data_IF_833749621333
#
_entry.id   IF_833749621333
#
_cell.length_a   1.000
_cell.length_b   1.000
_cell.length_c   1.000
_cell.angle_alpha   90.00
_cell.angle_beta   90.00
_cell.angle_gamma   90.00
#
_symmetry.space_group_name_H-M   'P 1'
#
loop_
_entity.id
_entity.type
_entity.pdbx_description
1 polymer ?
#
# COMPACT_ATOMS: atom_id res chain seq x y z
N UNK A 1 4.83 -20.28 3.45
CA UNK A 1 5.50 -19.27 4.64
C UNK A 1 5.19 -17.48 4.71
N UNK A 2 4.26 -17.16 5.11
CA UNK A 2 3.73 -15.79 5.42
C UNK A 2 5.16 -15.00 5.73
N UNK A 3 5.30 -13.76 6.03
CA UNK A 3 6.41 -13.08 6.72
C UNK A 3 5.85 -11.35 6.92
N UNK A 4 5.87 -11.01 8.23
CA UNK A 4 5.33 -9.68 8.64
C UNK A 4 6.76 -9.03 8.47
N UNK A 5 6.90 -7.58 7.96
CA UNK A 5 8.02 -6.92 7.79
C UNK A 5 7.67 -5.68 8.52
N UNK A 6 8.14 -5.24 9.05
CA UNK A 6 7.76 -3.40 9.61
C UNK A 6 9.02 -2.76 9.83
N UNK A 7 8.72 -1.50 8.72
CA UNK A 7 9.34 -0.57 8.65
C UNK A 7 8.93 0.35 9.75
N UNK A 8 10.09 0.42 10.67
CA UNK A 8 9.90 1.80 11.72
C UNK A 8 10.72 2.96 11.57
N UNK A 9 10.23 4.00 11.12
CA UNK A 9 10.52 5.72 10.57
C UNK A 9 11.07 6.06 11.58
N UNK A 10 11.76 5.89 12.79
CA UNK A 10 12.18 6.51 13.91
C UNK A 10 11.22 6.40 15.30
N UNK A 11 10.77 5.50 15.07
CA UNK A 11 9.72 5.77 16.69
C UNK A 11 10.34 5.79 17.85
N UNK A 12 10.26 6.94 18.45
CA UNK A 12 10.78 7.29 20.20
C UNK A 12 10.45 6.04 20.96
N UNK A 13 9.29 5.51 20.73
CA UNK A 13 8.72 4.88 22.02
C UNK A 13 9.12 2.82 21.36
N UNK A 14 8.52 2.07 22.38
CA UNK A 14 8.98 1.05 22.22
C UNK A 14 8.43 -0.01 20.74
N UNK A 15 7.67 0.39 19.91
CA UNK A 15 7.36 -0.17 18.68
C UNK A 15 8.42 -1.13 18.01
N UNK A 16 9.10 -0.38 17.89
CA UNK A 16 10.32 -1.36 16.99
C UNK A 16 10.95 -2.67 18.11
N UNK A 17 10.61 -3.12 19.23
CA UNK A 17 10.92 -3.41 20.29
C UNK A 17 9.76 -4.63 20.24
N UNK A 18 8.21 -4.03 20.40
CA UNK A 18 7.07 -5.15 20.28
C UNK A 18 7.20 -5.62 18.84
N UNK A 19 7.34 -5.28 18.57
CA UNK A 19 7.28 -6.08 16.69
C UNK A 19 7.70 -7.00 16.28
N UNK A 20 9.43 -6.90 16.83
CA UNK A 20 10.23 -8.11 16.94
C UNK A 20 9.87 -8.90 17.70
N UNK A 21 9.56 -8.75 19.56
CA UNK A 21 8.94 -9.55 20.00
C UNK A 21 7.88 -10.51 19.75
N UNK A 22 6.98 -9.69 18.43
CA UNK A 22 5.57 -10.28 17.88
C UNK A 22 6.29 -11.63 16.44
N UNK A 23 7.46 -11.45 16.52
CA UNK A 23 8.09 -12.23 15.47
C UNK A 23 8.41 -11.30 14.04
N UNK A 24 7.99 -9.80 13.91
CA UNK A 24 7.98 -9.57 12.98
C UNK A 24 9.71 -9.47 12.63
N UNK A 25 9.96 -9.03 10.89
CA UNK A 25 11.20 -8.81 10.56
C UNK A 25 11.34 -7.41 10.58
N UNK A 26 11.84 -6.37 11.65
CA UNK A 26 12.05 -5.20 11.51
C UNK A 26 13.24 -4.56 10.95
N UNK A 27 13.56 -3.35 10.25
CA UNK A 27 13.99 -2.45 9.42
C UNK A 27 13.43 -0.93 10.47
N UNK A 28 14.50 -0.39 11.21
CA UNK A 28 14.31 0.69 11.88
C UNK A 28 15.57 1.54 11.35
N UNK A 29 14.51 2.66 10.81
CA UNK A 29 15.48 4.05 10.41
C UNK A 29 16.22 4.91 11.50
N UNK A 30 17.36 5.19 11.57
CA UNK A 30 18.00 6.33 12.77
C UNK A 30 17.04 7.69 13.02
N UNK A 31 16.10 7.82 12.09
CA UNK A 31 15.39 9.05 12.54
C UNK A 31 13.97 8.99 11.66
N UNK A 32 13.16 10.10 11.44
CA UNK A 32 11.72 9.84 10.73
C UNK A 32 12.22 10.75 9.31
N UNK A 33 12.13 9.83 8.10
CA UNK A 33 12.72 9.63 6.77
C UNK A 33 11.10 10.32 5.84
N UNK A 34 10.31 10.30 6.47
CA UNK A 34 8.62 9.96 5.67
C UNK A 34 8.26 8.75 5.23
N UNK A 35 7.03 8.52 4.89
CA UNK A 35 6.19 7.26 4.82
C UNK A 35 6.59 6.37 3.07
N UNK A 36 7.04 7.71 2.44
CA UNK A 36 6.98 7.20 0.91
C UNK A 36 8.67 6.23 1.60
N UNK A 37 10.10 6.95 2.13
CA UNK A 37 11.43 6.55 2.36
C UNK A 37 11.22 4.72 3.12
N UNK A 38 10.12 5.06 4.14
CA UNK A 38 9.83 3.73 4.56
C UNK A 38 9.11 2.64 3.84
N UNK A 39 8.32 2.71 2.33
CA UNK A 39 7.81 2.09 1.32
C UNK A 39 8.71 1.22 1.02
N UNK A 40 9.92 2.34 0.48
CA UNK A 40 10.96 2.17 -0.57
C UNK A 40 12.01 1.65 -0.10
N UNK A 41 12.04 1.34 1.71
CA UNK A 41 12.35 0.51 2.49
C UNK A 41 12.39 -0.88 2.20
N UNK A 42 10.57 -0.83 2.73
CA UNK A 42 9.58 -2.37 2.86
C UNK A 42 10.10 -2.91 1.34
N UNK A 43 9.71 -2.05 0.24
CA UNK A 43 10.00 -2.84 -1.21
C UNK A 43 11.54 -3.33 -1.59
N UNK A 44 12.44 -2.69 -1.08
CA UNK A 44 13.84 -2.97 -1.41
C UNK A 44 14.20 -4.43 -0.56
N UNK A 45 13.69 -3.88 0.77
CA UNK A 45 14.06 -5.47 1.52
C UNK A 45 12.86 -6.63 0.65
N UNK A 46 11.99 -6.36 0.40
CA UNK A 46 10.94 -7.23 -0.36
C UNK A 46 11.52 -8.41 -1.74
N UNK A 47 12.19 -7.05 -2.82
CA UNK A 47 12.48 -7.43 -3.64
C UNK A 47 13.65 -8.19 -3.50
N UNK A 48 14.54 -8.33 -2.06
CA UNK A 48 15.65 -9.04 -1.38
C UNK A 48 15.23 -10.96 -1.70
N UNK A 49 14.23 -11.12 -0.54
CA UNK A 49 13.54 -11.86 -0.81
C UNK A 49 12.56 -12.36 -1.69
N UNK A 50 12.75 -11.86 -2.81
CA UNK A 50 11.63 -12.20 -3.76
C UNK A 50 10.22 -12.80 -3.44
N UNK A 51 8.82 -12.53 -2.95
CA UNK A 51 8.13 -12.78 -2.06
C UNK A 51 7.21 -12.89 -3.70
N UNK A 52 6.28 -14.46 -3.60
CA UNK A 52 5.36 -14.77 -5.26
C UNK A 52 4.65 -13.08 -4.91
N UNK A 53 3.68 -12.97 -3.26
CA UNK A 53 2.71 -11.59 -3.45
C UNK A 53 3.45 -10.90 -2.27
N UNK A 54 3.03 -9.28 -2.26
CA UNK A 54 3.69 -8.45 -1.09
C UNK A 54 2.44 -7.77 -0.93
N UNK A 55 1.80 -8.00 0.10
CA UNK A 55 0.25 -6.60 1.14
C UNK A 55 1.12 -5.61 1.58
N UNK A 56 1.00 -4.45 1.13
CA UNK A 56 1.32 -3.05 1.92
C UNK A 56 0.18 -3.08 2.83
N UNK A 57 0.32 -2.46 3.97
CA UNK A 57 -0.77 -2.01 4.77
C UNK A 57 -0.09 -0.62 5.90
N UNK A 58 -1.05 0.32 6.06
CA UNK A 58 -0.13 1.20 6.98
C UNK A 58 -0.86 0.77 8.68
N UNK A 59 0.00 1.10 9.63
CA UNK A 59 -0.05 0.38 10.56
C UNK A 59 -0.89 0.90 11.88
N UNK A 60 -1.72 2.00 11.35
CA UNK A 60 -2.69 3.52 12.15
C UNK A 60 -3.72 2.73 12.41
N UNK A 61 -4.45 1.00 12.75
CA UNK A 61 -5.57 0.43 12.67
C UNK A 61 -6.84 0.44 11.69
N UNK A 62 -6.17 1.72 10.70
CA UNK A 62 -7.52 1.69 10.05
C UNK A 62 -8.30 0.80 8.91
N UNK A 63 -7.31 -0.40 8.57
CA UNK A 63 -7.15 -1.12 7.68
C UNK A 63 -7.72 -2.57 8.38
N UNK A 64 -8.61 -3.28 8.38
CA UNK A 64 -8.26 -4.41 8.64
C UNK A 64 -7.75 -5.92 8.04
N UNK A 65 -6.93 -6.44 8.60
CA UNK A 65 -5.93 -7.70 8.02
C UNK A 65 -6.33 -8.60 7.35
N UNK A 66 -7.63 -8.89 7.92
CA UNK A 66 -8.68 -9.67 7.13
C UNK A 66 -9.27 -9.92 6.00
N UNK A 67 -9.02 -8.26 5.86
CA UNK A 67 -9.57 -8.21 4.17
C UNK A 67 -8.10 -8.43 3.58
N UNK A 68 -6.82 -9.11 4.02
CA UNK A 68 -6.13 -9.28 3.47
C UNK A 68 -6.29 -10.71 1.84
N UNK A 69 -6.73 -11.72 2.23
CA UNK A 69 -7.14 -12.39 1.08
C UNK A 69 -7.84 -12.08 0.49
N UNK A 70 -8.69 -11.03 0.42
CA UNK A 70 -9.97 -10.60 -0.73
C UNK A 70 -8.97 -9.30 -1.46
N UNK A 71 -7.94 -9.01 -1.50
CA UNK A 71 -7.04 -7.97 -2.23
C UNK A 71 -5.92 -9.14 -2.58
N UNK A 72 -5.65 -10.09 -1.94
CA UNK A 72 -4.69 -11.39 -2.84
C UNK A 72 -5.16 -12.34 -4.01
N UNK A 73 -6.80 -12.57 -3.79
CA UNK A 73 -7.46 -13.80 -4.71
C UNK A 73 -7.24 -13.18 -6.26
N UNK A 74 -7.62 -11.60 -6.67
CA UNK A 74 -7.64 -11.23 -8.37
C UNK A 74 -5.93 -11.20 -8.63
N UNK A 75 -5.32 -11.38 -7.67
CA UNK A 75 -3.64 -12.41 -8.49
C UNK A 75 -3.27 -13.35 -8.83
N UNK A 76 -3.80 -14.21 -7.05
CA UNK A 76 -3.99 -15.48 -7.49
C UNK A 76 -4.70 -16.07 -8.74
N UNK A 77 -5.52 -15.56 -8.86
CA UNK A 77 -6.41 -15.78 -10.31
C UNK A 77 -5.80 -15.29 -11.64
N UNK A 78 -4.52 -14.69 -11.20
CA UNK A 78 -4.37 -14.53 -13.02
C UNK A 78 -4.75 -13.11 -13.33
N UNK A 79 -6.05 -12.49 -12.70
CA UNK A 79 -6.72 -11.18 -13.19
C UNK A 79 -6.19 -9.80 -12.75
N UNK A 80 -5.33 -9.87 -12.16
CA UNK A 80 -4.49 -8.73 -11.65
C UNK A 80 -3.23 -8.67 -11.25
N UNK A 81 -2.41 -8.15 -11.62
CA UNK A 81 -0.76 -8.02 -11.11
C UNK A 81 -0.80 -6.82 -9.90
N UNK A 82 -1.96 -5.91 -9.87
CA UNK A 82 -1.89 -4.88 -8.89
C UNK A 82 -3.13 -4.80 -8.69
N UNK A 83 -3.21 -4.88 -6.97
CA UNK A 83 -4.42 -4.72 -6.64
C UNK A 83 -4.66 -3.81 -5.66
N UNK A 84 -5.39 -3.00 -5.90
CA UNK A 84 -6.03 -1.43 -4.73
C UNK A 84 -7.17 -1.88 -3.85
N UNK A 85 -7.05 -2.31 -2.28
CA UNK A 85 -8.14 -1.93 -1.26
C UNK A 85 -8.68 -0.89 -1.35
N UNK A 86 -9.92 -0.56 -1.98
CA UNK A 86 -10.86 0.71 -2.40
C UNK A 86 -11.58 1.35 -1.33
N UNK A 87 -10.95 1.87 -0.64
CA UNK A 87 -11.86 2.72 0.60
C UNK A 87 -13.21 2.87 -0.19
N UNK A 88 -14.64 2.82 0.58
CA UNK A 88 -15.31 3.68 0.24
C UNK A 88 -15.49 4.55 1.21
N UNK A 89 -15.31 5.88 0.03
CA UNK A 89 -14.59 6.86 0.86
C UNK A 89 -15.93 7.99 1.50
N UNK A 90 -17.26 7.74 0.79
CA UNK A 90 -18.06 8.58 1.10
C UNK A 90 -19.17 7.55 2.65
N UNK A 91 -18.52 6.60 2.76
CA UNK A 91 -18.83 5.79 4.00
C UNK A 91 -17.69 6.08 5.34
N UNK A 92 -16.59 6.18 4.90
CA UNK A 92 -15.09 6.39 5.92
C UNK A 92 -15.86 7.73 6.61
N UNK A 93 -16.68 7.09 7.78
CA UNK A 93 -17.21 7.95 8.93
C UNK A 93 -16.10 9.07 9.63
N UNK A 94 -14.67 8.70 9.54
CA UNK A 94 -13.73 9.72 10.14
C UNK A 94 -13.03 10.64 9.04
N UNK A 95 -13.20 10.68 7.84
CA UNK A 95 -12.75 11.14 6.95
C UNK A 95 -13.24 12.42 6.65
N UNK A 96 -12.45 13.45 7.20
CA UNK A 96 -12.88 15.14 7.05
C UNK A 96 -13.32 15.30 5.26
N UNK A 97 -14.94 16.14 5.45
CA UNK A 97 -15.02 16.23 3.83
C UNK A 97 -13.66 16.97 3.02
N UNK A 98 -13.07 17.64 3.42
CA UNK A 98 -12.04 18.09 2.90
C UNK A 98 -11.17 17.37 2.28
N UNK A 99 -10.91 16.13 3.15
CA UNK A 99 -9.75 14.94 2.22
C UNK A 99 -11.03 14.39 1.73
N UNK A 100 -12.39 13.60 1.55
CA UNK A 100 -12.65 13.41 0.81
C UNK A 100 -12.84 14.11 -0.88
N UNK A 101 -12.97 15.35 -0.36
CA UNK A 101 -12.81 16.08 -2.14
C UNK A 101 -11.50 16.54 -2.69
N UNK A 102 -10.43 16.22 -1.97
CA UNK A 102 -9.10 16.05 -2.44
C UNK A 102 -8.73 14.70 -2.70
N UNK A 103 -9.23 13.26 -1.70
CA UNK A 103 -8.91 12.06 -2.93
C UNK A 103 -9.87 11.89 -4.10
N UNK A 104 -11.25 12.62 -3.99
CA UNK A 104 -11.92 12.63 -5.36
C UNK A 104 -10.96 13.16 -6.07
N UNK A 105 -10.27 14.34 -6.26
CA UNK A 105 -9.76 15.15 -7.20
C UNK A 105 -8.49 14.16 -7.57
N UNK A 106 -7.79 13.96 -6.51
CA UNK A 106 -6.14 13.18 -7.02
C UNK A 106 -7.12 12.11 -7.53
N UNK A 107 -7.61 10.90 -7.02
CA UNK A 107 -8.40 10.14 -7.80
C UNK A 107 -8.87 10.58 -9.56
N UNK A 108 -9.48 11.30 -9.61
CA UNK A 108 -9.62 11.76 -11.32
C UNK A 108 -8.43 12.17 -12.05
N UNK A 109 -7.11 13.36 -11.17
CA UNK A 109 -6.27 13.27 -11.55
C UNK A 109 -5.17 11.90 -12.25
N UNK A 110 -4.84 10.77 -11.28
CA UNK A 110 -4.42 9.91 -11.62
C UNK A 110 -5.03 8.86 -12.84
N UNK A 111 -6.68 8.71 -12.39
CA UNK A 111 -7.73 8.04 -13.46
C UNK A 111 -7.45 8.86 -15.16
N UNK A 112 -7.52 9.71 -15.12
CA UNK A 112 -6.78 10.53 -16.89
C UNK A 112 -5.50 10.71 -16.82
N UNK A 113 -4.55 10.44 -16.25
CA UNK A 113 -2.97 9.60 -16.31
C UNK A 113 -2.83 8.82 -17.17
N UNK A 114 -3.54 7.54 -16.33
CA UNK A 114 -3.84 6.19 -16.55
C UNK A 114 -4.69 5.44 -17.34
N UNK A 115 -5.27 6.53 -17.92
CA UNK A 115 -6.77 6.07 -18.97
C UNK A 115 -7.39 5.32 -18.26
N UNK A 116 -7.83 4.98 -16.99
CA UNK A 116 -8.61 3.61 -16.45
C UNK A 116 -9.18 4.48 -15.68
N UNK A 117 -10.48 3.97 -14.80
CA UNK A 117 -11.33 4.51 -13.81
C UNK A 117 -10.18 4.02 -12.70
N UNK A 118 -10.02 5.15 -11.23
CA UNK A 118 -9.63 4.30 -10.31
C UNK A 118 -10.39 4.99 -9.16
N UNK A 119 -10.82 4.59 -7.64
CA UNK A 119 -11.87 4.95 -7.18
C UNK A 119 -10.78 5.34 -6.07
N UNK A 120 -10.30 4.98 -5.64
CA UNK A 120 -9.08 5.07 -4.43
C UNK A 120 -7.66 4.62 -4.73
N UNK A 121 -7.41 6.10 -4.90
CA UNK A 121 -5.53 6.09 -5.41
C UNK A 121 -4.76 6.12 -4.35
N UNK A 122 -5.18 6.79 -3.14
CA UNK A 122 -4.93 6.87 -1.93
C UNK A 122 -4.22 5.81 -0.93
N UNK A 123 -5.33 4.64 -1.33
CA UNK A 123 -4.67 3.83 -0.10
C UNK A 123 -3.72 3.18 0.20
N UNK A 124 -3.17 3.23 1.23
CA UNK A 124 -2.04 2.08 1.92
C UNK A 124 -2.29 0.72 1.35
N UNK A 125 -3.72 0.43 1.20
CA UNK A 125 -3.82 -1.33 1.32
C UNK A 125 -3.85 -1.47 -0.51
N UNK A 126 -2.72 -2.79 -0.20
CA UNK A 126 -2.78 -3.30 -1.66
C UNK A 126 -1.90 -3.92 -1.93
N UNK A 127 -2.00 -4.76 -2.77
CA UNK A 127 -1.11 -6.41 -3.01
C UNK A 127 -0.19 -6.17 -4.53
N UNK A 128 0.94 -6.76 -4.30
CA UNK A 128 1.02 -6.85 -5.76
C UNK A 128 1.80 -8.12 -6.01
N UNK A 129 1.86 -8.72 -7.28
CA UNK A 129 2.74 -9.64 -7.53
C UNK A 129 4.20 -9.92 -7.74
N UNK A 130 5.08 -10.93 -7.48
CA UNK A 130 6.45 -10.89 -7.50
C UNK A 130 6.88 -10.20 -8.65
N UNK A 131 6.37 -10.39 -10.23
CA UNK A 131 6.66 -9.14 -11.06
C UNK A 131 6.70 -7.67 -10.77
N UNK A 132 5.72 -7.59 -10.27
CA UNK A 132 5.19 -6.08 -10.82
C UNK A 132 6.43 -5.32 -9.13
N UNK A 133 6.40 -5.97 -8.27
CA UNK A 133 7.45 -5.83 -6.98
C UNK A 133 8.72 -5.35 -7.95
N UNK A 134 9.40 -6.65 -8.18
CA UNK A 134 10.84 -6.97 -8.94
C UNK A 134 11.07 -5.28 -10.20
N UNK A 135 9.69 -5.41 -10.91
CA UNK A 135 10.03 -3.81 -11.67
C UNK A 135 10.01 -1.98 -11.12
N UNK A 136 9.35 -2.49 -9.63
CA UNK A 136 8.91 -1.00 -9.05
C UNK A 136 9.98 -0.46 -9.01
N UNK A 137 9.92 0.86 -9.05
CA UNK A 137 11.45 1.63 -8.39
C UNK A 137 10.51 2.94 -8.12
N UNK A 138 10.17 3.24 -7.06
CA UNK A 138 9.74 4.29 -6.06
C UNK A 138 10.63 5.29 -5.77
N UNK A 139 10.65 6.40 -6.12
CA UNK A 139 11.65 7.69 -5.91
C UNK A 139 10.51 8.82 -4.98
N UNK A 140 9.38 8.75 -4.99
CA UNK A 140 8.87 10.38 -4.57
C UNK A 140 8.38 9.58 -2.67
N UNK A 141 8.85 11.21 -1.73
CA UNK A 141 8.42 10.50 -0.93
C UNK A 141 6.90 10.86 -0.46
N UNK A 142 6.83 11.35 -0.99
CA UNK A 142 5.02 12.13 -1.04
C UNK A 142 4.11 11.91 -1.60
N UNK A 143 4.37 11.17 -2.65
CA UNK A 143 3.75 10.80 -4.12
C UNK A 143 4.11 9.38 -4.42
N UNK A 144 4.24 8.79 -3.91
CA UNK A 144 4.39 7.29 -3.51
C UNK A 144 3.36 6.17 -4.32
N UNK A 145 2.68 6.84 -3.52
CA UNK A 145 1.22 6.09 -3.84
C UNK A 145 0.91 6.16 -5.41
N UNK A 146 0.42 7.50 -6.02
CA UNK A 146 0.17 7.90 -7.19
C UNK A 146 1.24 7.14 -8.12
N UNK A 147 2.85 7.49 -7.79
CA UNK A 147 3.63 7.38 -8.46
C UNK A 147 3.92 5.57 -9.09
N UNK A 148 3.64 4.57 -7.77
CA UNK A 148 3.80 3.03 -7.76
C UNK A 148 2.31 2.50 -8.78
N UNK A 149 0.91 3.42 -8.70
CA UNK A 149 -0.01 2.94 -9.81
C UNK A 149 0.29 3.70 -11.42
N UNK A 150 1.15 5.10 -11.56
CA UNK A 150 1.12 5.16 -13.00
C UNK A 150 2.09 4.31 -13.64
N UNK A 151 3.50 4.21 -12.79
CA UNK A 151 5.05 3.46 -12.71
C UNK A 151 4.09 1.85 -13.26
N UNK A 152 3.53 1.36 -12.47
CA UNK A 152 2.77 -0.09 -12.85
C UNK A 152 1.95 -0.04 -13.94
N UNK A 153 1.04 0.75 -14.69
CA UNK A 153 0.27 0.70 -15.43
C UNK A 153 1.02 1.05 -16.74
N UNK A 154 2.06 2.04 -16.62
CA UNK A 154 2.85 2.16 -17.97
C UNK A 154 3.85 1.04 -18.26
N UNK A 155 3.74 0.12 -17.09
CA UNK A 155 4.69 -1.19 -17.53
C UNK A 155 3.89 -2.37 -17.83
N UNK A 156 2.15 -1.68 -17.80
CA UNK A 156 1.45 -2.46 -18.66
C UNK A 156 0.79 -3.56 -17.83
N UNK A 157 0.69 -3.30 -16.45
CA UNK A 157 0.43 -4.18 -14.93
C UNK A 157 -1.17 -4.00 -15.31
N UNK A 158 -1.71 -5.26 -15.21
CA UNK A 158 -3.05 -5.45 -14.55
C UNK A 158 -3.37 -4.35 -13.75
N UNK A 159 -4.17 -3.89 -13.40
CA UNK A 159 -4.95 -2.88 -12.10
C UNK A 159 -6.36 -3.57 -11.69
N UNK A 160 -6.72 -3.92 -10.37
CA UNK A 160 -7.69 -4.18 -10.13
C UNK A 160 -8.18 -3.09 -8.89
N UNK A 161 -9.30 -3.34 -8.55
CA UNK A 161 -9.36 -2.00 -7.24
C UNK A 161 -10.59 -3.46 -6.35
N UNK A 162 -10.45 -3.32 -5.45
CA UNK A 162 -11.57 -4.81 -4.36
C UNK A 162 -11.78 -3.57 -3.37
N UNK A 163 -13.12 -3.40 -2.91
CA UNK A 163 -13.68 -2.84 -2.00
C UNK A 163 -13.04 -3.57 -0.40
N UNK A 164 -12.54 -2.64 0.15
CA UNK A 164 -12.03 -3.18 1.70
C UNK A 164 -13.16 -2.16 2.87
N UNK A 165 -12.87 -3.03 3.95
CA UNK A 165 -13.66 -2.28 4.76
C UNK A 165 -12.72 -1.56 5.76
N UNK A 166 -12.89 -0.10 6.84
CA UNK A 166 -12.03 0.40 7.16
C UNK A 166 -13.01 0.63 9.09
N UNK A 167 -11.81 0.59 9.46
CA UNK A 167 -12.26 0.91 11.09
C UNK A 167 -12.88 2.00 11.38
N UNK A 168 -13.84 2.13 11.91
CA UNK A 168 -13.72 3.45 12.61
C UNK A 168 -12.90 3.96 13.72
N UNK A 169 -11.91 5.27 14.31
CA UNK A 169 -11.15 5.65 15.33
C UNK A 169 -11.79 6.50 16.67
#
# INVERSE_FOLDING_TARGET
MDKIIVVDDGSTDRTAQIAKDLGATVIQHKKNMGVGAAMRTGINYAKKIKPDIIVTLDADGQHDPSDIPRLIKPILSGEADFVIGSRRLEKCQDMKQINVIGNKILNLIVSVLIRKRIKDSQSGFRALNQNSIMTLNLEGDKTYVQEMIIELCLKGKKIKEVFIETNNR
#
